data_IF_020828503168
#
_entry.id   IF_020828503168
#
_cell.length_a   1.000
_cell.length_b   1.000
_cell.length_c   1.000
_cell.angle_alpha   90.00
_cell.angle_beta   90.00
_cell.angle_gamma   90.00
#
_symmetry.space_group_name_H-M   'P 1'
#
loop_
_entity.id
_entity.type
_entity.pdbx_description
1 polymer ?
#
# COMPACT_ATOMS: atom_id res chain seq x y z
N UNK A 1 12.17 0.39 -0.45
CA UNK A 1 11.16 0.95 -0.08
C UNK A 1 10.60 1.38 -1.31
N UNK A 2 9.10 1.20 -1.41
CA UNK A 2 9.13 2.20 -2.47
C UNK A 2 7.69 2.82 -2.13
N UNK A 3 7.31 4.04 -2.52
CA UNK A 3 6.63 4.99 -1.78
C UNK A 3 6.19 6.32 -3.00
N UNK A 4 5.09 7.12 -2.73
CA UNK A 4 4.69 8.15 -3.53
C UNK A 4 5.68 9.48 -2.90
N UNK A 5 6.70 10.13 -3.82
CA UNK A 5 7.62 10.87 -3.58
C UNK A 5 6.77 12.15 -3.90
N UNK A 6 7.65 13.09 -3.35
CA UNK A 6 7.26 14.94 -3.91
C UNK A 6 8.36 15.17 -4.18
N UNK A 7 8.36 16.07 -5.00
CA UNK A 7 8.98 17.05 -5.85
C UNK A 7 9.75 18.01 -5.11
N UNK A 8 11.25 18.22 -5.22
CA UNK A 8 11.45 19.31 -4.47
C UNK A 8 12.32 20.50 -5.76
N UNK A 9 12.23 22.04 -5.34
CA UNK A 9 13.40 22.70 -6.41
C UNK A 9 14.18 23.33 -5.18
N UNK A 10 15.32 23.10 -6.15
CA UNK A 10 16.11 24.31 -5.05
C UNK A 10 15.82 25.60 -5.51
N UNK A 11 15.88 26.36 -4.56
CA UNK A 11 15.79 28.25 -4.39
C UNK A 11 17.03 28.80 -3.88
N UNK A 12 16.95 30.43 -3.56
CA UNK A 12 18.36 30.50 -2.90
C UNK A 12 17.41 31.94 -2.46
N UNK A 13 17.21 31.80 -0.82
CA UNK A 13 17.02 32.91 -0.46
C UNK A 13 18.25 33.43 0.69
N UNK A 14 17.45 34.93 1.13
CA UNK A 14 18.24 35.61 1.79
C UNK A 14 19.10 36.42 0.52
N UNK A 15 19.97 37.78 1.63
CA UNK A 15 21.19 38.53 1.00
C UNK A 15 22.08 37.58 0.45
N UNK A 16 22.51 36.70 1.40
CA UNK A 16 23.88 35.56 0.79
C UNK A 16 23.48 34.26 0.30
N UNK A 17 22.10 34.64 -0.34
CA UNK A 17 21.97 33.24 -1.16
C UNK A 17 22.14 31.64 -0.92
N UNK A 18 21.56 31.67 0.28
CA UNK A 18 21.66 30.30 1.02
C UNK A 18 20.51 29.54 0.00
N UNK A 19 21.25 28.67 -0.57
CA UNK A 19 19.96 27.68 -0.87
C UNK A 19 19.42 26.57 0.08
N UNK A 20 18.02 26.39 -0.16
CA UNK A 20 17.10 25.82 0.65
C UNK A 20 16.22 25.10 -0.90
N UNK A 21 15.65 23.81 0.17
CA UNK A 21 14.86 22.71 -1.02
C UNK A 21 13.85 23.07 -0.48
N UNK A 22 13.03 23.69 -1.51
CA UNK A 22 11.38 23.66 -1.49
C UNK A 22 10.50 22.74 -1.76
N UNK A 23 9.79 22.00 -0.97
CA UNK A 23 8.63 21.03 -1.29
C UNK A 23 7.51 21.70 -2.97
N UNK A 24 7.45 20.94 -4.01
CA UNK A 24 6.27 21.07 -4.58
C UNK A 24 5.22 20.72 -4.29
N UNK A 25 3.93 20.99 -5.08
CA UNK A 25 2.89 20.80 -4.86
C UNK A 25 2.76 19.31 -5.15
N UNK A 26 3.38 19.18 -6.42
CA UNK A 26 3.31 18.16 -7.50
C UNK A 26 4.29 16.79 -6.81
N UNK A 27 3.43 15.66 -6.99
CA UNK A 27 4.19 14.31 -6.66
C UNK A 27 4.64 14.20 -8.01
N UNK A 28 5.86 13.58 -7.69
CA UNK A 28 6.56 12.96 -8.88
C UNK A 28 5.64 11.75 -9.73
N UNK A 29 5.48 12.02 -10.93
CA UNK A 29 5.19 10.94 -12.08
C UNK A 29 6.37 9.50 -11.96
N UNK A 30 5.45 8.31 -12.54
CA UNK A 30 4.14 8.19 -11.79
C UNK A 30 3.89 7.85 -10.07
N UNK A 31 2.41 8.65 -10.08
CA UNK A 31 2.09 7.91 -8.80
C UNK A 31 2.12 6.89 -8.43
N UNK A 32 2.41 6.29 -6.86
CA UNK A 32 2.38 5.17 -6.75
C UNK A 32 1.43 4.92 -5.91
N UNK A 33 -0.07 4.53 -6.38
CA UNK A 33 -1.18 3.74 -6.53
C UNK A 33 -1.58 3.53 -7.16
N UNK A 34 -2.50 2.62 -7.08
CA UNK A 34 -3.17 1.33 -8.11
C UNK A 34 -2.49 0.61 -8.59
N UNK A 35 -2.83 0.83 -10.07
CA UNK A 35 -1.94 -0.22 -10.82
C UNK A 35 0.13 0.01 -10.92
N UNK A 36 -0.21 1.43 -10.82
CA UNK A 36 1.64 1.61 -10.65
C UNK A 36 2.47 1.47 -9.42
N UNK A 37 1.81 0.83 -8.57
CA UNK A 37 2.53 0.07 -7.39
C UNK A 37 3.18 -1.26 -8.68
N UNK A 38 2.31 -1.56 -9.47
CA UNK A 38 3.23 -3.06 -9.59
C UNK A 38 3.91 -2.62 -10.97
N UNK A 39 3.82 -1.33 -11.43
CA UNK A 39 4.68 -0.67 -12.71
C UNK A 39 6.20 -0.66 -11.79
N UNK A 40 6.11 0.36 -10.53
CA UNK A 40 7.25 0.46 -9.90
C UNK A 40 7.87 -0.93 -9.10
N UNK A 41 7.16 -1.47 -9.01
CA UNK A 41 7.66 -2.94 -8.76
C UNK A 41 8.56 -3.19 -9.42
N UNK A 42 7.94 -3.67 -11.33
CA UNK A 42 8.88 -4.67 -11.37
C UNK A 42 9.80 -3.15 -12.46
N UNK A 43 9.89 -1.87 -12.46
CA UNK A 43 10.79 -1.26 -12.79
C UNK A 43 12.87 -1.21 -11.55
N UNK A 44 12.08 -1.75 -10.79
CA UNK A 44 13.07 -2.11 -9.17
C UNK A 44 13.40 -3.55 -9.67
N UNK A 45 13.14 -4.29 -10.55
CA UNK A 45 13.37 -5.79 -10.41
C UNK A 45 13.14 -6.62 -9.65
N UNK A 46 11.96 -6.27 -9.14
CA UNK A 46 11.22 -6.87 -7.66
C UNK A 46 9.76 -7.93 -8.02
N UNK A 47 9.78 -8.29 -9.30
CA UNK A 47 9.03 -9.51 -9.81
C UNK A 47 9.52 -10.57 -10.33
N UNK A 48 8.85 -11.54 -10.07
CA UNK A 48 7.69 -11.68 -9.62
C UNK A 48 7.69 -11.83 -8.18
N UNK A 49 7.12 -11.70 -7.27
CA UNK A 49 6.58 -11.44 -6.10
C UNK A 49 6.02 -12.91 -5.83
N UNK A 50 6.19 -13.38 -4.52
CA UNK A 50 5.53 -14.66 -3.42
C UNK A 50 4.88 -14.24 -2.47
N UNK A 51 4.64 -12.61 -2.10
CA UNK A 51 3.72 -12.28 -1.30
C UNK A 51 3.44 -10.91 -1.39
N UNK A 52 1.85 -10.85 -1.47
CA UNK A 52 1.29 -9.32 -1.45
C UNK A 52 0.31 -9.27 -0.40
N UNK A 53 0.52 -8.24 0.77
CA UNK A 53 -0.44 -7.53 1.71
C UNK A 53 -0.94 -6.10 1.35
N UNK A 54 -2.08 -6.55 1.40
CA UNK A 54 -3.41 -5.25 1.18
C UNK A 54 -4.87 -5.24 1.95
N UNK A 55 -5.17 -3.70 1.81
CA UNK A 55 -7.29 -3.36 2.51
C UNK A 55 -6.94 -3.15 2.16
N UNK A 56 -6.94 -2.16 0.73
CA UNK A 56 -7.49 -1.82 -0.09
C UNK A 56 -7.96 -1.63 -1.78
N UNK A 57 -9.29 -0.83 -2.13
CA UNK A 57 -8.89 -1.40 -3.84
C UNK A 57 -7.63 -1.05 -4.57
N UNK A 58 -7.11 0.15 -3.82
CA UNK A 58 -6.13 0.22 -4.88
C UNK A 58 -4.56 -0.60 -4.39
N UNK A 59 -4.42 -1.65 -3.64
CA UNK A 59 -3.66 -2.91 -3.91
C UNK A 59 -4.61 -4.10 -4.34
N UNK A 60 -5.13 -4.02 -5.20
CA UNK A 60 -5.71 -5.13 -6.20
C UNK A 60 -4.53 -5.53 -7.33
N UNK A 61 -4.37 -4.53 -7.84
CA UNK A 61 -3.22 -5.06 -9.31
C UNK A 61 -2.44 -5.51 -8.68
N UNK A 62 -1.67 -5.04 -7.61
CA UNK A 62 -0.27 -6.01 -6.73
C UNK A 62 -0.78 -7.16 -6.67
N UNK A 63 -1.76 -7.45 -5.66
CA UNK A 63 -2.34 -8.55 -5.30
C UNK A 63 -3.05 -9.62 -6.21
N UNK A 64 -3.23 -9.13 -7.30
CA UNK A 64 -3.59 -9.99 -8.61
C UNK A 64 -2.32 -10.27 -9.03
N UNK A 65 -1.36 -9.40 -9.59
CA UNK A 65 0.51 -9.83 -10.23
C UNK A 65 0.73 -10.74 -9.15
N UNK A 66 0.66 -10.39 -8.41
CA UNK A 66 1.36 -11.65 -6.94
C UNK A 66 0.90 -13.20 -7.07
N UNK A 67 -0.64 -13.30 -6.97
CA UNK A 67 -1.65 -14.88 -7.58
C UNK A 67 -1.12 -14.84 -8.92
N UNK A 68 -0.98 -14.33 -9.99
CA UNK A 68 -0.88 -14.70 -11.07
C UNK A 68 0.78 -14.93 -11.46
N UNK A 69 1.70 -15.45 -10.48
CA UNK A 69 3.31 -15.31 -10.43
C UNK A 69 3.80 -16.85 -11.16
N UNK A 70 2.94 -17.54 -11.28
CA UNK A 70 3.06 -18.86 -11.32
C UNK A 70 3.97 -19.34 -10.35
N UNK A 71 4.74 -18.86 -9.19
CA UNK A 71 5.39 -19.78 -8.28
C UNK A 71 4.52 -19.68 -6.84
N UNK A 72 4.90 -20.49 -6.44
CA UNK A 72 4.24 -20.65 -4.84
C UNK A 72 3.98 -19.59 -3.93
N UNK A 73 2.56 -18.89 -3.73
CA UNK A 73 2.71 -17.55 -3.44
C UNK A 73 1.47 -17.51 -2.51
N UNK A 74 1.68 -16.34 -1.78
CA UNK A 74 0.52 -16.06 -0.12
C UNK A 74 0.34 -14.59 -0.25
N UNK A 75 -0.93 -14.25 -1.10
CA UNK A 75 -1.82 -13.23 -0.96
C UNK A 75 -2.88 -13.15 0.51
N UNK A 76 -3.05 -12.06 1.20
CA UNK A 76 -3.30 -11.70 2.29
C UNK A 76 -4.26 -10.33 2.30
N UNK A 77 -5.31 -10.51 2.50
CA UNK A 77 -6.38 -8.77 2.28
C UNK A 77 -6.47 -8.92 4.01
N UNK A 78 -6.33 -7.39 4.43
CA UNK A 78 -6.65 -7.19 5.96
C UNK A 78 -8.15 -6.65 5.93
N UNK A 79 -9.06 -6.96 6.71
CA UNK A 79 -10.15 -6.52 7.11
C UNK A 79 -10.36 -5.38 8.11
N UNK A 80 -10.30 -4.53 8.04
CA UNK A 80 -10.32 -3.48 9.11
C UNK A 80 -12.16 -3.96 9.37
N UNK A 81 -12.49 -4.55 10.34
CA UNK A 81 -13.74 -4.71 10.29
C UNK A 81 -14.17 -4.82 12.51
N UNK A 82 -13.02 -3.70 12.58
CA UNK A 82 -13.83 -3.83 14.22
C UNK A 82 -13.61 -2.19 14.83
N UNK A 83 -15.07 -1.88 14.41
CA UNK A 83 -15.40 -0.54 14.58
C UNK A 83 -15.28 -0.04 16.24
N UNK A 84 -15.28 -1.28 17.12
CA UNK A 84 -14.86 -1.00 18.86
C UNK A 84 -13.60 -0.12 18.93
N UNK A 85 -12.16 -0.96 17.81
CA UNK A 85 -11.29 -0.87 18.58
C UNK A 85 -10.29 -0.09 17.68
N UNK A 86 -10.69 0.31 16.37
CA UNK A 86 -10.28 0.83 15.15
C UNK A 86 -10.96 1.54 14.23
N UNK A 87 -10.92 2.34 13.05
CA UNK A 87 -11.68 2.91 12.34
C UNK A 87 -12.38 1.83 11.53
N UNK A 88 -13.65 1.92 11.42
CA UNK A 88 -13.74 0.76 10.49
C UNK A 88 -13.65 1.55 8.76
N UNK A 89 -12.71 0.30 8.37
CA UNK A 89 -12.56 0.41 6.89
C UNK A 89 -13.26 -0.93 6.45
N UNK A 90 -14.15 -1.33 6.26
CA UNK A 90 -14.30 -2.61 5.60
C UNK A 90 -14.84 -2.62 4.26
N UNK A 91 -14.55 -3.21 3.41
CA UNK A 91 -14.03 -3.31 2.09
C UNK A 91 -15.06 -4.68 1.17
N UNK A 92 -16.28 -4.67 1.13
CA UNK A 92 -17.27 -5.91 1.10
C UNK A 92 -16.49 -6.36 -0.54
N UNK A 93 -16.44 -5.38 -1.96
CA UNK A 93 -16.12 -5.74 -2.95
C UNK A 93 -14.91 -6.06 -2.76
N UNK A 94 -13.87 -5.82 -1.90
CA UNK A 94 -12.06 -6.53 -2.52
C UNK A 94 -12.62 -8.02 -1.57
N UNK A 95 -13.49 -8.00 -0.78
CA UNK A 95 -13.36 -9.24 0.23
C UNK A 95 -14.04 -10.05 -0.09
N UNK A 96 -15.00 -10.50 -1.91
CA UNK A 96 -15.57 -10.59 -2.62
C UNK A 96 -14.72 -11.31 -3.48
N UNK A 97 -13.66 -10.35 -3.59
CA UNK A 97 -13.00 -10.91 -4.86
C UNK A 97 -11.66 -11.62 -4.20
N UNK A 98 -11.56 -11.68 -2.96
CA UNK A 98 -10.31 -12.51 -1.66
C UNK A 98 -10.84 -13.41 -1.85
N UNK A 99 -12.40 -14.10 -1.53
CA UNK A 99 -13.03 -15.00 -1.44
C UNK A 99 -13.26 -16.10 -2.43
N UNK A 100 -13.44 -15.62 -3.91
CA UNK A 100 -13.25 -16.04 -4.93
C UNK A 100 -11.90 -16.42 -5.34
N UNK A 101 -11.22 -15.85 -5.46
CA UNK A 101 -9.91 -16.03 -5.88
C UNK A 101 -8.92 -17.18 -4.06
N UNK A 102 -9.62 -17.30 -3.57
CA UNK A 102 -9.02 -18.41 -2.56
C UNK A 102 -7.74 -17.26 -1.40
N UNK A 103 -8.26 -16.46 -1.68
CA UNK A 103 -6.72 -15.43 -1.20
C UNK A 103 -7.01 -15.77 0.65
N UNK A 104 -6.26 -15.20 1.52
CA UNK A 104 -6.50 -15.54 3.06
C UNK A 104 -7.00 -13.89 3.63
N UNK A 105 -8.01 -13.66 4.39
CA UNK A 105 -9.05 -12.44 4.97
C UNK A 105 -7.95 -12.78 6.06
N UNK A 106 -7.44 -11.87 6.73
CA UNK A 106 -7.31 -11.33 7.89
C UNK A 106 -8.08 -10.87 8.80
N UNK A 107 -9.04 -10.85 9.65
CA UNK A 107 -9.68 -9.68 10.20
C UNK A 107 -9.02 -9.59 11.59
N UNK A 108 -9.42 -7.85 11.90
CA UNK A 108 -8.69 -7.15 12.69
C UNK A 108 -9.28 -8.01 14.32
N UNK A 109 -10.87 -7.70 13.91
CA UNK A 109 -11.68 -8.39 14.62
C UNK A 109 -11.77 -9.70 15.44
N UNK A 110 -11.44 -10.93 14.36
CA UNK A 110 -10.85 -12.02 14.78
C UNK A 110 -9.72 -12.52 15.38
N UNK A 111 -8.79 -12.12 14.79
CA UNK A 111 -7.21 -12.21 14.36
C UNK A 111 -6.14 -11.84 15.37
N UNK A 112 -6.55 -10.97 15.90
CA UNK A 112 -5.60 -9.80 16.94
C UNK A 112 -6.66 -9.92 17.91
N UNK A 113 -5.17 -10.25 18.98
CA UNK A 113 -6.03 -10.00 20.48
C UNK A 113 -5.86 -8.39 20.86
N UNK A 114 -4.60 -7.83 20.55
CA UNK A 114 -4.35 -6.21 20.63
C UNK A 114 -4.02 -5.50 19.19
N UNK A 115 -4.78 -4.56 19.13
CA UNK A 115 -4.68 -3.71 17.59
C UNK A 115 -3.66 -2.80 18.18
N UNK A 116 -3.83 -1.89 19.10
CA UNK A 116 -2.82 -0.44 19.34
C UNK A 116 -1.96 -0.95 20.93
N UNK A 117 -0.96 -0.82 21.05
CA UNK A 117 -0.26 -1.26 22.32
C UNK A 117 -0.20 -0.22 23.43
N UNK A 118 -0.97 1.18 23.14
CA UNK A 118 -1.54 2.07 24.10
C UNK A 118 -2.97 1.42 24.96
N UNK A 119 -3.52 0.36 24.23
CA UNK A 119 -5.00 0.14 24.84
C UNK A 119 -4.92 -0.76 25.56
N UNK A 120 -3.97 -1.21 26.28
CA UNK A 120 -3.70 -2.25 26.79
C UNK A 120 -4.01 -1.75 28.37
#
# INVERSE_FOLDING_TARGET
IIGTMVGFSLKYEGKNKKPVFVRKFSYFEPYNADENKVVRIRERGLLPSIFAFGNSSGDLAMLEVTAASGLPNMVCILDHDDPLREYDYHKPNLLKIAAKSDWNIISMKRDFKVIFSFNQ
#
